data_IF_220068728856
#
_entry.id   IF_220068728856
#
_cell.length_a   1.000
_cell.length_b   1.000
_cell.length_c   1.000
_cell.angle_alpha   90.00
_cell.angle_beta   90.00
_cell.angle_gamma   90.00
#
_symmetry.space_group_name_H-M   'P 1'
#
loop_
_entity.id
_entity.type
_entity.pdbx_description
1 polymer ?
#
# COMPACT_ATOMS: atom_id res chain seq x y z
N UNK A 1 -22.31 -7.46 23.50
CA UNK A 1 -21.47 -7.28 21.99
C UNK A 1 -21.25 -6.21 21.66
N UNK A 2 -20.09 -5.78 20.98
CA UNK A 2 -19.92 -4.54 20.67
C UNK A 2 -20.30 -4.62 18.91
N UNK A 3 -21.00 -3.65 18.67
CA UNK A 3 -21.31 -3.18 17.10
C UNK A 3 -20.36 -3.45 16.53
N UNK A 4 -20.39 -4.33 15.12
CA UNK A 4 -19.71 -4.09 13.65
C UNK A 4 -19.83 -3.35 12.89
N UNK A 5 -19.02 -2.05 12.83
CA UNK A 5 -18.98 -1.00 11.73
C UNK A 5 -18.23 -1.10 10.63
N UNK A 6 -18.74 -0.60 9.33
CA UNK A 6 -17.75 -1.21 8.23
C UNK A 6 -17.61 0.52 7.61
N UNK A 7 -16.16 0.73 7.01
CA UNK A 7 -15.89 2.09 6.69
C UNK A 7 -15.44 2.18 5.82
N UNK A 8 -15.16 3.10 5.00
CA UNK A 8 -14.27 2.91 3.47
C UNK A 8 -13.52 4.36 3.70
N UNK A 9 -12.14 3.87 3.76
CA UNK A 9 -10.80 4.58 3.98
C UNK A 9 -10.39 5.27 2.70
N UNK A 10 -10.23 6.64 1.79
CA UNK A 10 -10.12 6.90 1.00
C UNK A 10 -8.60 7.70 1.26
N UNK A 11 -6.97 6.95 1.03
CA UNK A 11 -5.78 7.67 1.48
C UNK A 11 -5.36 7.97 0.17
N UNK A 12 -5.28 9.49 0.14
CA UNK A 12 -4.50 10.38 -1.15
C UNK A 12 -3.04 10.81 -0.45
N UNK A 13 -2.24 10.95 -1.32
CA UNK A 13 -0.64 11.15 -1.07
C UNK A 13 0.12 10.29 -1.77
N UNK A 14 1.73 10.06 -1.18
CA UNK A 14 2.53 9.39 -1.79
C UNK A 14 2.26 8.11 -0.84
N UNK A 15 1.84 7.20 -1.24
CA UNK A 15 0.74 6.32 -0.95
C UNK A 15 1.26 4.63 -2.38
N UNK A 16 1.46 4.89 -3.47
CA UNK A 16 2.00 4.01 -4.58
C UNK A 16 3.05 4.14 -4.50
N UNK A 17 3.96 2.49 -4.47
CA UNK A 17 5.50 2.31 -4.71
C UNK A 17 6.11 2.38 -3.49
N UNK A 18 5.46 2.76 -2.20
CA UNK A 18 6.27 2.95 -1.15
C UNK A 18 5.97 1.73 0.10
N UNK A 19 5.08 0.92 -0.14
CA UNK A 19 5.21 -0.51 0.72
C UNK A 19 4.10 -0.55 1.52
N UNK A 20 2.66 0.79 1.07
CA UNK A 20 1.84 1.19 1.83
C UNK A 20 0.54 0.18 2.14
N UNK A 21 0.42 -0.79 0.70
CA UNK A 21 -0.68 -1.73 1.04
C UNK A 21 -0.36 -2.89 2.04
N UNK A 22 0.57 -3.71 1.70
CA UNK A 22 1.05 -4.35 2.89
C UNK A 22 1.07 -4.11 4.10
N UNK A 23 1.95 -2.97 4.52
CA UNK A 23 1.70 -2.02 6.25
C UNK A 23 0.04 -1.89 6.51
N UNK A 24 -0.65 -1.92 5.60
CA UNK A 24 -2.24 -1.17 5.87
C UNK A 24 -2.64 -3.03 6.27
N UNK A 25 -2.19 -3.84 5.25
CA UNK A 25 -2.55 -5.58 5.84
C UNK A 25 -2.22 -6.05 7.18
N UNK A 26 -0.69 -5.48 7.72
CA UNK A 26 -0.31 -5.84 8.81
C UNK A 26 -1.03 -5.24 10.04
N UNK A 27 -1.25 -3.80 9.31
CA UNK A 27 -2.03 -3.84 10.97
C UNK A 27 -3.20 -3.80 11.01
N UNK A 28 -3.94 -4.08 9.83
CA UNK A 28 -5.47 -4.85 9.67
C UNK A 28 -5.65 -5.92 10.61
N UNK A 29 -4.00 -7.14 10.32
CA UNK A 29 -4.30 -8.53 11.34
C UNK A 29 -4.06 -7.82 12.84
N UNK A 30 -3.37 -7.11 13.21
CA UNK A 30 -2.77 -6.69 14.77
C UNK A 30 -4.16 -6.26 15.35
N UNK A 31 -4.94 -5.43 14.62
CA UNK A 31 -5.96 -4.77 14.97
C UNK A 31 -7.01 -6.03 14.66
N UNK A 32 -7.89 -7.01 14.17
CA UNK A 32 -8.57 -8.34 13.82
C UNK A 32 -9.57 -7.02 12.80
N UNK A 33 -8.92 -6.76 12.05
CA UNK A 33 -9.93 -5.65 10.52
C UNK A 33 -9.89 -7.10 9.92
N UNK A 34 -11.00 -7.02 9.36
CA UNK A 34 -11.90 -7.62 8.06
C UNK A 34 -12.09 -6.48 6.95
N UNK A 35 -11.69 -6.92 5.32
CA UNK A 35 -12.12 -6.13 4.83
C UNK A 35 -10.80 -6.14 3.33
N UNK A 36 -10.48 -5.12 3.22
CA UNK A 36 -9.72 -5.46 1.95
C UNK A 36 -8.86 -3.75 1.67
N UNK A 37 -7.91 -3.89 1.12
CA UNK A 37 -7.22 -2.66 0.41
C UNK A 37 -6.89 -2.77 -1.04
N UNK A 38 -7.04 -1.78 -1.84
CA UNK A 38 -6.75 -1.92 -3.28
C UNK A 38 -6.16 -0.52 -3.64
N UNK A 39 -5.11 -0.25 -4.33
CA UNK A 39 -5.01 0.86 -5.57
C UNK A 39 -5.65 1.50 -6.47
N UNK A 40 -6.69 2.15 -6.34
CA UNK A 40 -7.77 2.91 -7.22
C UNK A 40 -6.67 4.01 -8.01
N UNK A 41 -5.69 4.41 -8.24
CA UNK A 41 -5.48 5.03 -9.00
C UNK A 41 -5.08 6.48 -8.00
N UNK A 42 -5.57 7.34 -7.97
CA UNK A 42 -5.44 8.89 -7.44
C UNK A 42 -5.49 8.65 -5.92
N UNK A 43 -6.04 7.09 -5.47
CA UNK A 43 -6.28 6.86 -3.97
C UNK A 43 -6.02 5.56 -3.45
N UNK A 44 -5.80 5.00 -2.39
CA UNK A 44 -5.70 4.12 -1.64
C UNK A 44 -6.86 3.52 -1.32
N UNK A 45 -8.09 2.34 -1.68
CA UNK A 45 -9.36 2.24 -0.93
C UNK A 45 -9.11 1.26 0.44
N UNK A 46 -9.47 1.39 1.32
CA UNK A 46 -9.82 0.58 2.20
C UNK A 46 -11.15 0.39 3.07
N UNK A 47 -11.36 -1.06 2.99
CA UNK A 47 -12.84 -0.96 3.51
C UNK A 47 -12.47 -1.63 4.90
N UNK A 48 -12.95 -1.37 6.51
CA UNK A 48 -12.49 -1.91 7.01
C UNK A 48 -13.89 -1.65 7.91
N UNK A 49 -14.16 -3.64 8.60
CA UNK A 49 -15.18 -4.17 9.25
C UNK A 49 -14.45 -5.11 10.51
N UNK A 50 -15.09 -4.09 11.74
CA UNK A 50 -15.04 -4.99 13.07
C UNK A 50 -15.48 -3.80 13.88
N UNK A 51 -15.51 -3.92 15.66
CA UNK A 51 -16.12 -3.17 16.43
C UNK A 51 -15.21 -1.83 16.22
N UNK A 52 -16.17 -0.60 16.62
CA UNK A 52 -15.90 0.88 16.27
C UNK A 52 -14.77 1.11 16.63
N UNK A 53 -14.11 0.59 18.30
CA UNK A 53 -12.70 0.95 19.13
C UNK A 53 -12.01 0.15 18.09
N UNK A 54 -11.85 -0.87 17.41
CA UNK A 54 -11.01 -1.65 16.77
C UNK A 54 -10.41 -0.90 15.30
N UNK A 55 -11.91 -0.48 14.75
CA UNK A 55 -11.54 0.60 13.57
C UNK A 55 -10.88 1.85 13.77
N UNK A 56 -10.85 2.32 15.04
CA UNK A 56 -10.44 3.76 15.04
C UNK A 56 -8.92 3.33 15.95
N UNK A 57 -8.22 2.29 16.69
CA UNK A 57 -7.30 2.05 16.42
C UNK A 57 -6.51 1.34 14.83
N UNK A 58 -6.87 1.18 14.41
CA UNK A 58 -6.68 0.74 13.12
C UNK A 58 -6.36 2.15 12.38
N UNK A 59 -7.05 3.08 12.17
CA UNK A 59 -7.13 4.33 11.20
C UNK A 59 -6.02 4.85 12.03
N UNK A 60 -5.67 5.13 13.45
CA UNK A 60 -4.89 5.76 13.94
C UNK A 60 -3.03 5.13 13.94
N UNK A 61 -3.23 3.38 13.45
CA UNK A 61 -1.78 2.62 12.97
C UNK A 61 -1.66 3.32 12.10
N UNK A 62 -2.48 3.68 10.96
CA UNK A 62 -2.15 4.23 9.57
C UNK A 62 -1.89 5.42 9.36
N UNK A 63 -2.21 6.44 9.90
CA UNK A 63 -1.76 7.68 9.98
C UNK A 63 0.06 7.75 10.67
N UNK A 64 0.22 7.11 12.33
CA UNK A 64 1.35 7.39 12.79
C UNK A 64 2.18 6.19 12.48
N UNK A 65 1.61 5.10 11.59
CA UNK A 65 2.43 3.85 11.52
C UNK A 65 2.60 3.35 10.25
N UNK A 66 2.51 4.70 9.05
CA UNK A 66 2.96 4.29 7.63
C UNK A 66 4.00 4.27 7.39
N UNK A 67 4.24 3.82 6.47
CA UNK A 67 6.01 3.54 5.94
C UNK A 67 6.59 4.90 5.98
N UNK A 68 8.08 4.57 6.12
CA UNK A 68 8.95 5.76 6.27
C UNK A 68 9.03 6.64 5.08
N UNK A 69 8.99 6.13 3.88
CA UNK A 69 8.70 7.09 2.49
C UNK A 69 7.27 7.41 2.00
N UNK A 70 5.77 6.76 2.76
CA UNK A 70 4.71 7.50 2.46
C UNK A 70 4.44 8.78 3.45
N UNK A 71 3.73 9.35 2.25
CA UNK A 71 3.46 11.15 3.56
C UNK A 71 1.69 10.66 2.84
N UNK A 72 0.98 10.94 4.06
CA UNK A 72 -1.03 10.72 3.70
C UNK A 72 -0.88 12.17 3.90
N UNK A 73 -1.13 12.66 2.78
CA UNK A 73 -2.00 13.97 2.52
C UNK A 73 -3.17 14.56 2.93
N UNK A 74 -4.17 13.63 2.92
CA UNK A 74 -5.70 13.20 2.96
C UNK A 74 -6.44 12.19 3.19
N UNK A 75 -7.14 11.85 3.94
CA UNK A 75 -7.63 10.77 4.42
C UNK A 75 -9.25 10.86 4.42
N UNK A 76 -10.21 10.29 3.81
CA UNK A 76 -11.95 10.33 3.75
C UNK A 76 -12.14 8.92 4.19
N UNK A 77 -12.87 9.32 5.65
CA UNK A 77 -14.00 7.99 6.21
C UNK A 77 -15.17 8.35 6.01
N UNK A 78 -15.97 7.36 5.47
CA UNK A 78 -17.66 7.43 5.34
C UNK A 78 -17.85 5.69 6.31
N UNK A 79 -18.58 5.80 6.72
CA UNK A 79 -19.59 4.72 6.74
C UNK A 79 -20.33 4.31 5.60
N UNK A 80 -20.39 3.06 5.83
CA UNK A 80 -20.92 1.94 4.66
C UNK A 80 -21.97 1.39 5.22
N UNK A 81 -23.21 1.99 4.37
CA UNK A 81 -24.61 1.41 4.35
C UNK A 81 -24.73 0.10 3.80
N UNK A 82 -25.24 -1.35 4.57
CA UNK A 82 -26.05 -2.22 3.80
C UNK A 82 -24.19 -3.18 3.55
N UNK A 83 -23.42 -2.84 4.24
CA UNK A 83 -21.84 -3.55 4.09
C UNK A 83 -21.77 -5.18 3.96
N UNK A 84 -20.94 -5.51 2.78
CA UNK A 84 -20.73 -7.25 1.89
C UNK A 84 -20.28 -7.44 4.16
N UNK A 85 -20.27 -8.80 4.17
CA UNK A 85 -19.51 -9.63 5.15
C UNK A 85 -17.93 -9.89 4.87
N UNK A 86 -17.11 -9.59 5.23
CA UNK A 86 -15.76 -10.07 4.82
C UNK A 86 -15.10 -11.22 5.85
N UNK A 87 -14.75 -11.88 5.42
CA UNK A 87 -14.04 -12.95 6.46
C UNK A 87 -12.57 -13.02 6.87
N UNK A 88 -12.06 -12.03 6.07
CA UNK A 88 -10.91 -11.38 6.15
C UNK A 88 -10.33 -10.29 5.62
N UNK A 89 -9.08 -9.84 5.66
CA UNK A 89 -8.34 -8.63 5.06
C UNK A 89 -7.43 -9.17 3.76
N UNK A 90 -7.65 -9.26 2.58
CA UNK A 90 -7.12 -8.79 1.38
C UNK A 90 -6.72 -7.82 0.98
N UNK A 91 -5.51 -7.50 0.20
CA UNK A 91 -4.76 -7.01 -1.10
C UNK A 91 -5.72 -7.15 -2.06
N UNK A 92 -6.63 -6.31 -2.69
CA UNK A 92 -6.75 -6.62 -4.03
C UNK A 92 -6.11 -6.08 -5.28
N UNK A 93 -6.31 -6.63 -6.33
CA UNK A 93 -5.43 -5.96 -7.31
C UNK A 93 -6.10 -4.29 -7.96
N UNK A 94 -4.79 -3.66 -8.14
CA UNK A 94 -5.24 -2.08 -8.72
C UNK A 94 -5.92 -2.15 -9.71
N UNK A 95 -6.89 -1.09 -9.86
CA UNK A 95 -7.77 -0.73 -10.71
C UNK A 95 -7.19 0.45 -11.06
N UNK A 96 -7.39 0.37 -13.17
CA UNK A 96 -7.04 1.35 -13.45
C UNK A 96 -8.44 2.59 -13.27
N UNK A 97 -8.02 3.57 -12.53
CA UNK A 97 -9.06 4.41 -12.18
C UNK A 97 -7.92 5.61 -12.90
N UNK A 98 -8.67 6.92 -13.69
CA UNK A 98 -8.31 8.15 -13.93
C UNK A 98 -8.20 9.13 -12.79
N UNK A 99 -7.45 9.68 -12.55
CA UNK A 99 -7.73 10.99 -11.99
C UNK A 99 -5.80 11.36 -11.27
N UNK A 100 -5.64 12.37 -10.71
CA UNK A 100 -4.31 13.17 -10.04
C UNK A 100 -3.73 11.47 -9.29
N UNK A 101 -2.28 11.42 -10.00
CA UNK A 101 -1.51 10.36 -9.08
C UNK A 101 -0.37 11.19 -8.83
N UNK A 102 -0.19 11.39 -7.12
CA UNK A 102 0.99 11.47 -6.85
C UNK A 102 2.04 10.68 -7.64
N UNK A 103 2.93 10.92 -7.97
CA UNK A 103 4.05 10.25 -8.27
C UNK A 103 5.57 10.41 -7.30
N UNK A 104 6.22 8.93 -6.54
CA UNK A 104 6.73 8.96 -5.69
C UNK A 104 8.46 9.75 -6.26
N UNK A 105 8.94 10.48 -5.89
CA UNK A 105 10.41 10.79 -6.57
C UNK A 105 11.26 9.69 -6.82
N UNK A 106 12.21 9.92 -7.38
CA UNK A 106 13.10 8.62 -7.79
C UNK A 106 13.89 8.94 -6.04
N UNK A 107 14.25 7.74 -5.24
CA UNK A 107 14.83 8.16 -3.75
C UNK A 107 15.95 6.85 -3.97
N UNK A 108 16.88 6.77 -3.20
CA UNK A 108 17.69 5.45 -3.12
C UNK A 108 17.31 4.73 -2.16
N UNK A 109 17.76 3.66 -2.92
CA UNK A 109 17.60 2.08 -3.33
C UNK A 109 17.61 1.81 -1.20
N UNK A 110 17.33 0.64 -0.77
CA UNK A 110 17.25 0.72 0.79
C UNK A 110 18.40 -0.05 0.93
N UNK A 111 18.83 0.05 2.45
CA UNK A 111 20.08 -1.05 2.50
C UNK A 111 19.96 -2.60 2.23
N UNK A 112 19.02 -2.87 2.33
CA UNK A 112 18.39 -4.49 1.80
C UNK A 112 18.91 -4.67 0.33
N UNK A 113 18.28 -3.91 -0.68
CA UNK A 113 18.53 -4.34 -1.66
C UNK A 113 19.87 -3.63 -2.22
N UNK A 114 20.48 -2.87 -1.73
CA UNK A 114 21.88 -2.73 -1.72
C UNK A 114 22.80 -3.63 -1.40
N UNK A 115 22.79 -4.49 -0.70
CA UNK A 115 23.41 -5.55 0.29
C UNK A 115 23.25 -6.78 -1.04
N UNK A 116 21.66 -7.16 -1.24
CA UNK A 116 21.67 -8.17 -2.27
C UNK A 116 22.69 -7.64 -3.83
N UNK A 117 22.39 -6.11 -4.48
CA UNK A 117 22.96 -5.88 -5.20
C UNK A 117 24.57 -6.11 -5.38
N UNK A 118 25.05 -6.58 -4.00
CA UNK A 118 26.60 -6.40 -4.31
C UNK A 118 26.82 -7.94 -3.34
N UNK A 119 26.25 -8.82 -3.08
CA UNK A 119 26.21 -10.20 -2.83
C UNK A 119 26.36 -11.17 -4.25
N UNK A 120 27.14 -11.80 -4.30
CA UNK A 120 27.91 -12.60 -5.35
C UNK A 120 26.98 -13.85 -4.97
N UNK A 121 25.68 -14.54 -6.57
CA UNK A 121 25.07 -15.64 -6.22
C UNK A 121 24.00 -15.01 -6.09
N UNK A 122 23.16 -13.50 -5.70
CA UNK A 122 22.00 -12.93 -5.66
C UNK A 122 21.59 -12.51 -7.27
N UNK A 123 20.49 -13.92 -7.61
CA UNK A 123 19.88 -12.87 -8.84
C UNK A 123 19.88 -11.68 -8.84
N UNK A 124 19.87 -11.06 -8.03
CA UNK A 124 19.66 -9.67 -8.55
C UNK A 124 21.36 -8.51 -7.95
N UNK A 125 22.08 -9.15 -8.54
CA UNK A 125 23.64 -9.40 -8.27
C UNK A 125 23.75 -7.94 -9.45
N UNK A 126 24.15 -6.86 -9.04
CA UNK A 126 24.84 -5.99 -9.73
C UNK A 126 23.93 -5.60 -10.69
N UNK A 127 22.74 -5.51 -10.24
CA UNK A 127 21.26 -5.47 -11.35
C UNK A 127 21.08 -3.68 -11.27
N UNK A 128 21.14 -2.96 -12.06
CA UNK A 128 21.60 -1.40 -11.96
C UNK A 128 19.95 -0.74 -11.30
N UNK A 129 18.77 -1.40 -11.68
CA UNK A 129 17.47 -0.92 -11.26
C UNK A 129 16.52 -2.04 -10.31
N UNK A 130 17.60 -2.26 -9.14
CA UNK A 130 17.26 -3.17 -7.73
C UNK A 130 16.20 -2.29 -7.19
N UNK A 131 15.18 -3.23 -6.73
CA UNK A 131 13.83 -2.72 -5.70
C UNK A 131 13.41 -3.24 -4.91
N UNK A 132 12.57 -3.34 -4.20
CA UNK A 132 11.38 -3.58 -3.04
C UNK A 132 10.84 -3.39 -2.94
N UNK A 133 9.55 -3.68 -2.11
CA UNK A 133 8.22 -3.31 -1.77
C UNK A 133 8.91 -2.12 -0.91
N UNK A 134 9.56 -2.04 -0.50
CA UNK A 134 10.48 -1.13 1.08
C UNK A 134 11.01 0.39 0.49
N UNK A 135 11.70 0.39 -0.69
CA UNK A 135 12.42 1.49 -1.23
C UNK A 135 11.09 2.03 -2.40
N UNK A 136 10.57 0.88 -3.08
CA UNK A 136 9.36 1.27 -3.84
C UNK A 136 10.46 1.06 -5.54
N UNK A 137 9.49 1.16 -7.03
CA UNK A 137 10.03 1.13 -8.28
C UNK A 137 10.31 2.51 -8.56
N UNK A 138 11.20 2.55 -9.51
CA UNK A 138 11.94 3.82 -10.17
C UNK A 138 11.48 4.22 -11.15
N UNK A 139 11.15 5.62 -10.74
CA UNK A 139 10.22 6.21 -12.13
C UNK A 139 11.00 6.10 -13.32
N UNK A 140 12.41 5.38 -13.74
CA UNK A 140 13.14 4.82 -14.68
C UNK A 140 12.75 4.27 -15.38
N UNK A 141 12.04 2.95 -14.25
CA UNK A 141 11.35 1.46 -14.81
C UNK A 141 10.05 1.46 -14.49
N UNK A 142 9.04 2.51 -14.51
CA UNK A 142 8.03 2.92 -14.53
C UNK A 142 7.27 2.58 -16.27
N UNK A 143 6.80 1.96 -16.24
CA UNK A 143 5.91 1.77 -17.68
C UNK A 143 4.25 2.66 -17.94
N UNK A 144 3.72 2.25 -16.91
CA UNK A 144 2.37 2.87 -16.26
C UNK A 144 1.93 3.55 -14.45
N UNK A 145 1.15 4.10 -14.53
CA UNK A 145 0.49 4.66 -13.33
C UNK A 145 -0.46 3.25 -12.99
N UNK A 146 -1.21 3.01 -11.85
CA UNK A 146 -0.06 3.12 -10.56
C UNK A 146 1.25 2.39 -10.82
N UNK A 147 1.79 2.36 -9.12
CA UNK A 147 3.01 2.02 -9.75
C UNK A 147 2.37 0.07 -8.63
N UNK A 148 2.55 -0.90 -9.95
CA UNK A 148 2.73 -1.85 -9.41
C UNK A 148 3.69 -2.63 -10.49
N UNK A 149 4.76 -3.47 -9.82
CA UNK A 149 5.53 -4.18 -10.30
C UNK A 149 5.43 -4.76 -12.05
N UNK A 150 3.96 -5.33 -12.10
CA UNK A 150 3.88 -5.81 -13.39
C UNK A 150 3.57 -4.74 -14.31
N UNK A 151 3.45 -3.12 -14.05
CA UNK A 151 3.62 -1.84 -14.76
C UNK A 151 4.91 -1.26 -14.81
N UNK A 152 6.12 -1.98 -14.71
CA UNK A 152 7.45 -1.86 -14.45
C UNK A 152 8.32 -2.70 -15.55
N UNK A 153 9.06 -2.24 -15.83
CA UNK A 153 10.54 -3.30 -16.36
C UNK A 153 11.03 -4.33 -15.70
N UNK A 154 10.66 -4.24 -14.05
CA UNK A 154 11.44 -5.44 -13.17
C UNK A 154 10.01 -6.39 -12.67
N UNK A 155 9.13 -6.38 -14.03
CA UNK A 155 8.16 -7.41 -13.71
C UNK A 155 8.46 -8.89 -13.64
N UNK A 156 9.57 -8.90 -14.55
CA UNK A 156 10.05 -10.50 -14.66
C UNK A 156 10.98 -10.87 -13.26
N UNK A 157 11.43 -9.87 -12.34
CA UNK A 157 12.27 -10.13 -11.19
C UNK A 157 11.53 -10.12 -9.84
#
# INVERSE_FOLDING_TARGET
MKETVTRRIRVYGIVQGVGFRPTVSRHATTCNIHGSVSNKGPYVEIFAQAPEAQVDRFVTMIREQSPKRAAILKMNIEDVENPEIYKDFQIVESEKTKGEIFVSPDIAICEECKEEMYQPGNRRYLHPFINCTCCGPRLTILDALPYDRERTSMKEF
#
